data_IF_863058786892
#
_entry.id   IF_863058786892
#
_cell.length_a   1.000
_cell.length_b   1.000
_cell.length_c   1.000
_cell.angle_alpha   90.00
_cell.angle_beta   90.00
_cell.angle_gamma   90.00
#
_symmetry.space_group_name_H-M   'P 1'
#
loop_
_entity.id
_entity.type
_entity.pdbx_description
1 polymer ?
#
# COMPACT_ATOMS: atom_id res chain seq x y z
N UNK A 1 50.12 -65.15 -46.68
CA UNK A 1 49.83 -64.53 -45.52
C UNK A 1 49.19 -62.89 -46.13
N UNK A 2 48.02 -63.56 -46.90
CA UNK A 2 46.65 -63.85 -47.24
C UNK A 2 45.38 -63.89 -45.93
N UNK A 3 44.59 -63.86 -45.90
CA UNK A 3 43.75 -63.25 -47.62
C UNK A 3 42.39 -62.68 -47.15
N UNK A 4 41.69 -62.61 -48.39
CA UNK A 4 40.53 -61.96 -48.37
C UNK A 4 39.31 -62.35 -47.97
N UNK A 5 38.40 -62.19 -47.66
CA UNK A 5 37.05 -62.38 -48.18
C UNK A 5 35.75 -61.43 -47.72
N UNK A 6 34.94 -61.28 -47.79
CA UNK A 6 33.96 -61.20 -48.89
C UNK A 6 32.60 -60.90 -49.18
N UNK A 7 31.52 -60.18 -49.78
CA UNK A 7 30.22 -59.97 -49.89
C UNK A 7 29.62 -59.78 -48.45
N UNK A 8 28.31 -59.09 -48.72
CA UNK A 8 27.15 -59.47 -49.04
C UNK A 8 26.23 -58.23 -49.27
N UNK A 9 25.41 -57.83 -50.35
CA UNK A 9 24.37 -57.08 -50.75
C UNK A 9 23.41 -57.32 -49.77
N UNK A 10 22.83 -56.07 -49.21
CA UNK A 10 21.78 -55.71 -49.59
C UNK A 10 20.77 -54.65 -49.01
N UNK A 11 19.91 -53.78 -49.70
CA UNK A 11 18.77 -52.17 -49.21
C UNK A 11 17.23 -52.90 -49.31
N UNK A 12 16.59 -52.02 -49.00
CA UNK A 12 16.12 -50.85 -48.51
C UNK A 12 14.92 -50.42 -47.79
N UNK A 13 14.95 -48.75 -47.05
CA UNK A 13 13.37 -48.14 -47.18
C UNK A 13 13.60 -46.74 -47.70
N UNK A 14 12.36 -46.17 -48.45
CA UNK A 14 12.64 -44.74 -48.70
C UNK A 14 11.49 -44.03 -48.61
N UNK A 15 11.39 -42.82 -49.38
CA UNK A 15 10.52 -41.97 -49.28
C UNK A 15 10.49 -41.03 -48.02
N UNK A 16 10.34 -39.60 -47.70
CA UNK A 16 10.04 -38.23 -48.53
C UNK A 16 8.53 -37.81 -48.84
N UNK A 17 8.92 -36.65 -47.90
CA UNK A 17 7.48 -35.47 -48.25
C UNK A 17 5.81 -35.86 -48.01
N UNK A 18 5.48 -35.34 -47.52
CA UNK A 18 4.43 -34.33 -47.94
C UNK A 18 3.89 -33.11 -47.25
N UNK A 19 4.21 -31.76 -47.98
CA UNK A 19 3.56 -30.27 -46.76
C UNK A 19 2.29 -30.57 -47.20
N UNK A 20 1.48 -29.87 -46.49
CA UNK A 20 0.37 -29.82 -46.65
C UNK A 20 -0.30 -28.25 -45.71
N UNK A 21 -1.03 -27.24 -46.97
CA UNK A 21 -1.34 -25.69 -46.81
C UNK A 21 -2.44 -25.79 -47.12
N UNK A 22 -3.81 -25.34 -46.58
CA UNK A 22 -4.77 -25.02 -46.81
C UNK A 22 -5.26 -23.24 -46.56
N UNK A 23 -5.79 -23.19 -47.40
CA UNK A 23 -6.16 -21.28 -47.89
C UNK A 23 -7.98 -21.21 -47.63
N UNK A 24 -8.07 -20.06 -47.62
CA UNK A 24 -9.22 -19.14 -47.60
C UNK A 24 -10.67 -20.09 -47.44
N UNK A 25 -11.07 -18.88 -46.59
CA UNK A 25 -12.54 -18.85 -47.33
C UNK A 25 -13.43 -17.32 -46.80
N UNK A 26 -13.85 -16.44 -47.34
CA UNK A 26 -14.33 -14.95 -47.28
C UNK A 26 -15.81 -14.56 -47.87
N UNK A 27 -16.32 -13.92 -46.26
CA UNK A 27 -17.54 -13.84 -46.05
C UNK A 27 -18.16 -12.28 -46.57
N UNK A 28 -18.93 -11.83 -47.19
CA UNK A 28 -19.10 -10.31 -47.50
C UNK A 28 -20.86 -10.27 -47.30
N UNK A 29 -21.58 -9.22 -46.30
CA UNK A 29 -22.44 -8.43 -46.24
C UNK A 29 -23.08 -8.59 -44.88
N UNK A 30 -23.97 -7.67 -44.43
CA UNK A 30 -24.69 -6.23 -44.98
C UNK A 30 -24.87 -5.46 -43.54
N UNK A 31 -25.04 -3.90 -43.82
CA UNK A 31 -25.07 -3.58 -42.62
C UNK A 31 -26.76 -3.48 -41.88
N UNK A 32 -26.69 -3.21 -40.71
CA UNK A 32 -27.91 -2.78 -39.85
C UNK A 32 -28.59 -1.41 -40.29
N UNK A 33 -29.98 -1.30 -40.41
CA UNK A 33 -30.00 -0.08 -40.60
C UNK A 33 -30.66 1.23 -39.43
N UNK A 34 -30.30 2.31 -40.11
CA UNK A 34 -30.68 3.73 -39.53
C UNK A 34 -32.37 4.34 -39.40
N UNK A 35 -32.49 4.41 -38.03
CA UNK A 35 -34.16 4.79 -38.05
C UNK A 35 -34.08 6.27 -38.04
N UNK A 36 -34.50 7.32 -39.18
CA UNK A 36 -34.76 8.65 -38.51
C UNK A 36 -36.21 8.50 -38.14
N UNK A 37 -36.62 8.82 -36.97
CA UNK A 37 -38.03 9.48 -36.79
C UNK A 37 -38.05 10.73 -36.50
N UNK A 38 -38.34 11.59 -37.51
CA UNK A 38 -38.82 13.51 -37.21
C UNK A 38 -40.36 13.24 -36.77
N UNK A 39 -40.46 13.76 -35.92
CA UNK A 39 -41.76 14.55 -35.03
C UNK A 39 -41.84 15.93 -34.41
N UNK A 40 -41.70 16.49 -35.01
CA UNK A 40 -41.87 18.11 -34.21
C UNK A 40 -43.15 18.37 -33.25
N UNK A 41 -43.63 18.88 -32.40
CA UNK A 41 -44.65 19.51 -31.69
C UNK A 41 -44.25 20.00 -30.38
N UNK A 42 -44.79 21.63 -30.19
CA UNK A 42 -44.01 22.33 -28.78
C UNK A 42 -45.78 22.30 -28.75
N UNK A 43 -46.19 23.36 -27.43
CA UNK A 43 -45.30 24.04 -26.56
C UNK A 43 -46.02 23.82 -24.88
N UNK A 44 -46.08 24.65 -23.99
CA UNK A 44 -44.84 25.67 -23.02
C UNK A 44 -44.69 25.24 -22.12
N UNK A 45 -43.98 25.95 -21.80
CA UNK A 45 -43.45 26.18 -20.45
C UNK A 45 -42.53 27.24 -19.97
N UNK A 46 -42.96 28.79 -19.56
CA UNK A 46 -41.74 29.66 -19.95
C UNK A 46 -41.19 29.58 -17.99
N UNK A 47 -40.01 28.97 -18.01
CA UNK A 47 -39.30 29.46 -15.99
C UNK A 47 -37.96 28.76 -16.02
N UNK A 48 -37.58 28.20 -16.95
CA UNK A 48 -35.96 27.50 -16.81
C UNK A 48 -34.79 28.38 -16.92
N UNK A 49 -35.40 29.75 -17.67
CA UNK A 49 -34.36 29.84 -19.11
C UNK A 49 -32.74 31.08 -18.17
N UNK A 50 -33.53 31.32 -16.83
CA UNK A 50 -32.28 32.16 -15.72
C UNK A 50 -31.34 32.22 -15.31
N UNK A 51 -31.64 30.77 -14.86
CA UNK A 51 -31.22 29.82 -13.89
C UNK A 51 -30.38 29.05 -14.64
N UNK A 52 -30.57 28.24 -15.40
CA UNK A 52 -29.06 27.61 -16.02
C UNK A 52 -28.43 28.25 -17.03
N UNK A 53 -28.43 29.34 -17.10
CA UNK A 53 -27.21 30.63 -18.27
C UNK A 53 -26.74 30.85 -16.62
N UNK A 54 -27.08 31.21 -16.05
CA UNK A 54 -26.41 32.14 -14.55
C UNK A 54 -25.51 30.79 -13.94
N UNK A 55 -25.52 29.43 -14.20
CA UNK A 55 -24.77 28.64 -13.57
C UNK A 55 -23.47 27.86 -14.19
N UNK A 56 -24.40 28.43 -16.25
CA UNK A 56 -22.78 28.19 -17.01
C UNK A 56 -21.72 29.74 -16.79
N UNK A 57 -22.10 30.70 -16.68
CA UNK A 57 -21.73 31.49 -16.75
C UNK A 57 -20.62 31.54 -15.23
N UNK A 58 -21.13 31.01 -13.85
CA UNK A 58 -20.33 30.73 -12.39
C UNK A 58 -19.72 29.58 -13.31
N UNK A 59 -19.98 28.44 -13.60
CA UNK A 59 -19.11 27.16 -13.74
C UNK A 59 -17.66 28.08 -15.09
N UNK A 60 -18.17 29.08 -15.98
CA UNK A 60 -16.90 29.34 -17.14
C UNK A 60 -16.24 30.61 -15.95
N UNK A 61 -16.91 31.58 -15.53
CA UNK A 61 -15.82 32.15 -14.65
C UNK A 61 -15.31 31.20 -13.54
N UNK A 62 -15.21 29.90 -13.30
CA UNK A 62 -14.89 29.31 -12.13
C UNK A 62 -13.26 28.63 -12.62
N UNK A 63 -13.49 28.31 -13.94
CA UNK A 63 -12.88 27.53 -14.92
C UNK A 63 -11.68 28.58 -15.81
N UNK A 64 -12.68 30.00 -15.99
CA UNK A 64 -11.36 31.22 -16.00
C UNK A 64 -10.56 31.68 -14.80
N UNK A 65 -11.43 31.67 -14.01
CA UNK A 65 -9.94 32.04 -12.57
C UNK A 65 -9.43 30.78 -12.04
N UNK A 66 -9.71 29.27 -12.73
CA UNK A 66 -8.98 28.30 -12.02
C UNK A 66 -7.78 27.71 -13.08
N UNK A 67 -8.12 28.23 -14.27
CA UNK A 67 -7.41 28.20 -15.85
C UNK A 67 -5.82 28.70 -15.49
N UNK A 68 -5.20 29.12 -14.56
CA UNK A 68 -3.91 28.98 -14.60
C UNK A 68 -2.63 29.50 -13.39
N UNK A 69 -2.83 28.03 -12.97
CA UNK A 69 -1.95 27.53 -11.78
C UNK A 69 -1.11 26.71 -12.41
N UNK A 70 -0.46 26.88 -13.25
CA UNK A 70 1.00 25.68 -13.42
C UNK A 70 1.78 25.48 -12.50
N UNK A 71 1.29 24.72 -11.14
CA UNK A 71 2.25 24.48 -10.15
C UNK A 71 3.82 23.58 -10.82
N UNK A 72 4.80 24.39 -11.66
CA UNK A 72 5.86 24.16 -12.35
C UNK A 72 6.69 23.70 -11.30
N UNK A 73 6.07 21.89 -10.74
CA UNK A 73 7.30 21.51 -10.01
C UNK A 73 8.73 21.31 -10.40
N UNK A 74 9.60 21.82 -9.92
CA UNK A 74 11.01 21.68 -10.89
C UNK A 74 11.43 20.31 -10.27
N UNK A 75 11.75 19.70 -11.23
CA UNK A 75 12.16 18.62 -10.80
C UNK A 75 13.93 18.40 -10.82
N UNK A 76 14.01 18.25 -9.02
CA UNK A 76 15.48 18.83 -8.36
C UNK A 76 16.53 16.91 -9.00
N UNK A 77 16.09 16.62 -10.02
CA UNK A 77 17.25 15.35 -10.48
C UNK A 77 18.07 15.20 -11.50
N UNK A 78 17.77 16.23 -12.48
CA UNK A 78 18.27 16.65 -13.26
C UNK A 78 19.19 17.52 -13.71
N UNK A 79 20.15 18.30 -12.66
CA UNK A 79 21.30 19.49 -13.00
C UNK A 79 22.66 19.10 -13.30
N UNK A 80 23.09 17.63 -13.04
CA UNK A 80 24.31 16.94 -12.77
C UNK A 80 24.66 16.50 -14.67
N UNK A 81 24.02 16.42 -15.29
CA UNK A 81 23.71 15.38 -16.56
C UNK A 81 23.97 16.29 -18.36
N UNK A 82 23.86 17.64 -17.69
CA UNK A 82 23.16 18.55 -19.12
C UNK A 82 24.48 19.57 -19.56
N UNK A 83 25.07 19.67 -18.54
CA UNK A 83 25.75 20.78 -18.74
C UNK A 83 27.14 20.32 -19.23
N UNK A 84 27.91 19.04 -19.20
CA UNK A 84 28.95 18.26 -20.42
C UNK A 84 28.62 18.16 -21.67
N UNK A 85 27.70 17.94 -21.91
CA UNK A 85 27.36 17.93 -23.50
C UNK A 85 26.51 19.01 -24.37
N UNK A 86 26.70 20.22 -23.92
CA UNK A 86 26.57 21.41 -24.22
C UNK A 86 27.80 22.51 -24.76
N UNK A 87 28.90 21.99 -24.88
CA UNK A 87 29.84 22.91 -25.04
C UNK A 87 30.57 22.07 -26.72
N UNK A 88 30.00 21.14 -27.75
CA UNK A 88 30.99 20.25 -28.41
C UNK A 88 29.43 20.36 -29.74
N UNK A 89 28.86 21.25 -30.39
CA UNK A 89 29.11 22.07 -31.69
C UNK A 89 28.54 23.00 -32.06
N UNK A 90 29.18 23.73 -32.32
CA UNK A 90 28.40 25.23 -33.38
C UNK A 90 28.60 24.98 -34.86
N UNK A 91 27.43 25.00 -35.76
CA UNK A 91 27.84 25.43 -36.73
C UNK A 91 26.25 25.41 -37.43
N UNK A 92 25.95 26.39 -38.09
CA UNK A 92 24.93 27.49 -38.85
C UNK A 92 23.54 26.53 -39.54
N UNK A 93 22.49 26.62 -39.93
CA UNK A 93 21.56 26.03 -40.19
C UNK A 93 21.72 26.35 -41.94
N UNK A 94 21.24 25.16 -42.55
CA UNK A 94 20.69 25.61 -43.92
C UNK A 94 19.48 24.99 -44.07
N UNK A 95 18.47 25.30 -45.13
CA UNK A 95 17.12 25.42 -45.21
C UNK A 95 17.31 24.14 -46.03
N UNK A 96 15.92 22.70 -45.89
CA UNK A 96 15.88 22.02 -46.83
C UNK A 96 13.90 21.72 -46.52
N UNK A 97 13.83 22.06 -47.62
CA UNK A 97 12.16 21.39 -47.48
C UNK A 97 11.85 20.03 -47.13
N UNK A 98 10.93 19.62 -47.06
CA UNK A 98 10.51 18.21 -46.55
C UNK A 98 9.60 17.48 -45.48
N UNK A 99 8.22 16.81 -46.62
CA UNK A 99 7.64 16.75 -45.27
C UNK A 99 7.12 15.45 -45.04
N UNK A 100 7.01 15.67 -43.79
CA UNK A 100 7.03 14.13 -42.82
C UNK A 100 5.73 14.14 -42.08
N UNK A 101 4.50 13.30 -42.33
CA UNK A 101 3.91 12.82 -41.60
C UNK A 101 4.35 12.18 -40.16
N UNK A 102 3.63 12.94 -39.18
CA UNK A 102 4.15 12.47 -38.11
C UNK A 102 3.07 12.71 -37.16
N UNK A 103 1.63 11.77 -37.55
CA UNK A 103 0.55 11.31 -36.46
C UNK A 103 0.93 10.52 -35.90
N UNK A 104 1.84 11.48 -34.59
CA UNK A 104 2.23 10.96 -33.14
C UNK A 104 0.53 11.00 -32.47
N UNK A 105 -0.05 9.75 -32.68
CA UNK A 105 -0.84 9.58 -31.15
C UNK A 105 -0.07 9.94 -29.81
N UNK A 106 -0.12 10.81 -29.31
CA UNK A 106 0.31 11.37 -27.86
C UNK A 106 -0.55 10.52 -27.05
N UNK A 107 -0.08 9.28 -26.72
CA UNK A 107 -0.42 8.69 -25.15
C UNK A 107 -0.54 9.43 -24.05
N UNK A 108 -2.22 10.34 -23.61
CA UNK A 108 -1.65 10.97 -22.72
C UNK A 108 -1.73 10.29 -21.51
N UNK A 109 -0.91 9.40 -20.70
CA UNK A 109 -0.50 8.72 -19.80
C UNK A 109 -1.53 9.11 -18.32
N UNK A 110 -2.90 8.74 -18.44
CA UNK A 110 -3.14 9.11 -17.39
C UNK A 110 -2.46 8.98 -15.60
N UNK A 111 -1.57 9.54 -14.97
CA UNK A 111 -0.83 9.70 -14.15
C UNK A 111 -2.22 9.11 -12.71
N UNK A 112 -2.23 7.41 -12.55
CA UNK A 112 -2.92 7.63 -11.66
C UNK A 112 -2.57 7.82 -10.28
N UNK A 113 -3.69 8.09 -9.62
CA UNK A 113 -3.74 8.68 -8.88
C UNK A 113 -3.48 8.41 -7.91
N UNK A 114 -1.78 8.27 -6.90
CA UNK A 114 -1.69 7.32 -5.69
C UNK A 114 -2.33 7.79 -4.19
N UNK A 115 -3.35 7.15 -4.44
CA UNK A 115 -4.01 6.78 -3.09
C UNK A 115 -3.58 6.06 -1.98
N UNK A 116 -2.23 5.94 -1.80
CA UNK A 116 -1.71 5.16 -1.16
C UNK A 116 -1.18 6.33 0.12
N UNK A 117 -1.31 7.91 -0.37
CA UNK A 117 -1.17 9.11 0.77
C UNK A 117 -2.36 8.65 1.54
N UNK A 118 -3.42 9.30 1.32
CA UNK A 118 -4.65 9.55 2.30
C UNK A 118 -5.04 8.08 3.27
N UNK A 119 -4.38 6.63 2.68
CA UNK A 119 -4.99 5.69 2.96
C UNK A 119 -3.33 5.82 4.74
N UNK A 120 -2.26 6.31 4.19
CA UNK A 120 -1.63 6.59 5.24
C UNK A 120 -2.04 7.20 6.63
N UNK A 121 -2.06 8.56 6.03
CA UNK A 121 -2.66 9.91 6.97
C UNK A 121 -3.77 9.11 7.66
N UNK A 122 -5.10 8.12 7.02
CA UNK A 122 -5.81 7.79 7.87
C UNK A 122 -5.04 6.99 8.62
N UNK A 123 -4.20 5.58 8.29
CA UNK A 123 -3.75 5.01 9.05
C UNK A 123 -2.73 5.49 10.58
N UNK A 124 -2.21 6.64 10.22
CA UNK A 124 -1.23 7.35 11.36
C UNK A 124 -2.13 8.27 12.18
N UNK A 125 -3.15 8.57 11.68
CA UNK A 125 -4.07 9.66 12.77
C UNK A 125 -4.88 8.17 13.82
N UNK A 126 -4.78 7.01 13.52
CA UNK A 126 -5.34 6.10 14.59
C UNK A 126 -4.20 5.95 15.63
N UNK A 127 -3.16 6.56 15.22
CA UNK A 127 -2.37 6.24 16.39
C UNK A 127 -2.20 7.14 17.81
N UNK A 128 -2.50 8.54 17.20
CA UNK A 128 -3.08 9.80 17.82
C UNK A 128 -4.58 9.59 18.46
N UNK A 129 -4.97 9.55 17.84
CA UNK A 129 -7.01 8.48 18.70
C UNK A 129 -6.31 7.67 19.87
N UNK A 130 -5.77 6.42 19.37
CA UNK A 130 -5.26 5.55 20.50
C UNK A 130 -4.77 6.22 21.59
N UNK A 131 -3.48 7.38 21.39
CA UNK A 131 -3.19 7.57 22.59
C UNK A 131 -3.87 8.87 23.26
N UNK A 132 -5.06 9.53 22.70
CA UNK A 132 -6.26 10.65 23.27
C UNK A 132 -7.04 9.53 23.87
N UNK A 133 -7.79 8.05 23.26
CA UNK A 133 -8.07 7.07 24.21
C UNK A 133 -7.56 6.71 25.28
N UNK A 134 -6.49 6.43 25.22
CA UNK A 134 -5.50 6.15 26.36
C UNK A 134 -5.54 6.93 27.70
N UNK A 135 -4.93 8.44 27.31
CA UNK A 135 -4.84 9.43 28.22
C UNK A 135 -6.35 10.28 28.64
N UNK A 136 -7.42 10.02 28.17
CA UNK A 136 -8.86 9.86 28.39
C UNK A 136 -9.27 9.27 29.83
N UNK A 137 -8.45 8.37 30.69
CA UNK A 137 -9.09 7.42 31.49
C UNK A 137 -10.41 6.64 31.39
N UNK A 138 -10.93 7.10 30.52
CA UNK A 138 -11.94 5.96 29.71
C UNK A 138 -11.33 4.40 29.90
N UNK A 139 -13.05 3.91 29.91
CA UNK A 139 -13.04 2.34 30.08
C UNK A 139 -12.74 1.92 28.81
N UNK A 140 -11.30 0.84 29.06
CA UNK A 140 -11.14 0.09 27.45
C UNK A 140 -12.01 -0.94 27.29
N UNK A 141 -12.47 -1.24 28.14
CA UNK A 141 -13.96 -2.42 27.59
C UNK A 141 -14.94 -1.71 27.02
N UNK A 142 -15.49 -0.18 26.83
CA UNK A 142 -16.23 0.30 25.48
C UNK A 142 -15.64 0.75 24.77
N UNK A 143 -14.41 0.79 24.64
CA UNK A 143 -13.29 0.96 23.43
C UNK A 143 -14.00 -0.47 23.04
N UNK A 144 -13.35 -1.81 23.02
CA UNK A 144 -13.82 -2.86 22.61
C UNK A 144 -14.97 -3.31 22.27
N UNK A 145 -15.94 -2.96 22.92
CA UNK A 145 -17.29 -3.10 22.72
C UNK A 145 -17.83 -2.66 21.64
N UNK A 146 -17.44 -1.20 21.46
CA UNK A 146 -17.65 -0.27 20.04
C UNK A 146 -16.70 -0.65 18.87
N UNK A 147 -15.99 -1.34 18.87
CA UNK A 147 -14.87 -1.95 18.00
C UNK A 147 -15.27 -3.27 17.56
N UNK A 148 -15.68 -4.20 18.79
CA UNK A 148 -16.46 -4.84 18.06
C UNK A 148 -17.96 -5.13 17.37
N UNK A 149 -18.52 -3.80 17.82
CA UNK A 149 -19.96 -3.35 17.11
C UNK A 149 -19.31 -2.56 15.78
N UNK A 150 -18.62 -2.39 15.65
CA UNK A 150 -17.91 -1.46 14.36
C UNK A 150 -17.50 -3.32 13.27
N UNK A 151 -17.11 -4.23 14.16
CA UNK A 151 -16.61 -5.26 12.84
C UNK A 151 -17.76 -6.27 12.66
N UNK A 152 -18.66 -6.35 13.75
CA UNK A 152 -19.79 -6.90 13.41
C UNK A 152 -21.08 -6.11 12.05
N UNK A 153 -20.46 -5.00 11.48
CA UNK A 153 -20.93 -3.96 10.59
C UNK A 153 -19.96 -3.97 9.46
N UNK A 154 -18.97 -3.77 9.74
CA UNK A 154 -18.14 -3.80 8.61
C UNK A 154 -17.67 -4.83 7.69
N UNK A 155 -17.48 -6.35 8.36
CA UNK A 155 -17.22 -6.95 7.75
C UNK A 155 -18.46 -7.78 6.71
N UNK A 156 -19.76 -7.61 7.21
CA UNK A 156 -21.21 -8.30 6.00
C UNK A 156 -21.32 -7.09 5.08
N UNK A 157 -20.48 -5.55 5.42
CA UNK A 157 -20.76 -5.00 4.68
C UNK A 157 -19.33 -4.50 3.15
N UNK A 158 -18.26 -5.28 3.63
CA UNK A 158 -17.47 -6.21 3.17
C UNK A 158 -17.65 -7.08 1.99
N UNK A 159 -18.70 -7.70 2.55
CA UNK A 159 -19.02 -8.93 2.47
C UNK A 159 -19.96 -9.27 0.81
N UNK A 160 -21.03 -8.21 1.49
CA UNK A 160 -22.20 -7.81 0.43
C UNK A 160 -21.47 -6.73 -0.57
N UNK A 161 -20.60 -6.16 -0.77
CA UNK A 161 -19.32 -5.38 -1.58
C UNK A 161 -18.97 -6.48 -2.77
N UNK A 162 -18.38 -7.56 -2.18
CA UNK A 162 -17.99 -8.49 -2.85
C UNK A 162 -18.76 -9.58 -3.46
N UNK A 163 -20.16 -9.37 -3.12
CA UNK A 163 -20.87 -10.06 -4.10
C UNK A 163 -21.81 -9.20 -5.11
N UNK A 164 -22.12 -8.02 -4.92
CA UNK A 164 -22.83 -7.34 -5.34
C UNK A 164 -22.30 -5.97 -6.30
N UNK A 165 -22.71 -6.41 -7.21
CA UNK A 165 -21.62 -5.15 -8.54
C UNK A 165 -23.14 -4.06 -8.24
N UNK A 166 -23.83 -3.45 -7.85
CA UNK A 166 -24.12 -3.07 -7.29
C UNK A 166 -24.32 -1.68 -6.45
N UNK A 167 -23.84 -2.07 -5.43
CA UNK A 167 -23.34 -2.02 -3.86
C UNK A 167 -21.55 -1.81 -4.17
N UNK A 168 -20.79 -2.58 -4.52
CA UNK A 168 -19.40 -2.31 -5.11
C UNK A 168 -19.43 -1.17 -5.25
N UNK A 169 -20.24 -0.35 -6.79
CA UNK A 169 -19.91 1.22 -7.44
C UNK A 169 -20.41 1.78 -6.52
N UNK A 170 -21.52 1.26 -5.54
CA UNK A 170 -21.39 3.11 -4.14
C UNK A 170 -20.55 2.76 -3.27
N UNK A 171 -19.98 1.60 -3.07
CA UNK A 171 -19.10 1.62 -1.79
C UNK A 171 -17.43 2.34 -2.55
N UNK A 172 -17.51 1.81 -3.76
CA UNK A 172 -16.37 2.49 -4.47
C UNK A 172 -16.60 4.06 -4.64
N UNK A 173 -17.41 4.46 -4.72
CA UNK A 173 -17.82 5.79 -4.92
C UNK A 173 -17.65 6.52 -3.58
N UNK A 174 -17.84 5.95 -2.26
CA UNK A 174 -18.24 6.85 -0.88
C UNK A 174 -16.48 6.45 -0.26
N UNK A 175 -15.85 5.38 -0.41
CA UNK A 175 -14.41 4.66 0.50
C UNK A 175 -13.90 4.49 -0.53
N UNK A 176 -13.49 4.43 -2.00
CA UNK A 176 -12.78 4.09 -2.78
C UNK A 176 -11.13 5.20 -2.89
N UNK A 177 -11.48 6.09 -2.35
CA UNK A 177 -10.21 7.17 -1.84
C UNK A 177 -9.31 6.47 -1.02
N UNK A 178 -9.80 5.61 -0.15
CA UNK A 178 -8.99 5.01 1.31
C UNK A 178 -8.78 3.48 0.99
N UNK A 179 -9.61 3.05 -0.34
CA UNK A 179 -9.32 1.38 -0.69
C UNK A 179 -8.01 1.33 -1.92
N UNK A 180 -7.22 0.22 -1.98
CA UNK A 180 -6.64 -0.23 -2.77
C UNK A 180 -7.06 -0.72 -3.40
N UNK A 181 -6.41 -0.91 -5.03
CA UNK A 181 -6.75 -1.70 -6.05
C UNK A 181 -6.57 -3.24 -6.51
N UNK A 182 -5.90 -3.41 -5.37
CA UNK A 182 -5.96 -5.15 -4.89
C UNK A 182 -7.39 -5.37 -4.29
N UNK A 183 -7.43 -4.60 -3.20
CA UNK A 183 -8.90 -4.95 -2.48
C UNK A 183 -10.03 -4.26 -2.87
N UNK A 184 -10.00 -4.38 -4.42
CA UNK A 184 -11.65 -4.49 -5.25
C UNK A 184 -11.97 -5.78 -5.07
N UNK A 185 -11.09 -6.72 -5.04
CA UNK A 185 -11.62 -8.53 -5.67
C UNK A 185 -11.18 -8.80 -4.07
N UNK A 186 -10.88 -8.32 -2.71
CA UNK A 186 -10.71 -9.38 -2.01
C UNK A 186 -11.28 -8.67 -0.87
N UNK A 187 -10.89 -9.21 0.43
CA UNK A 187 -11.12 -8.34 1.83
C UNK A 187 -10.41 -7.07 1.99
N UNK A 188 -11.30 -6.25 2.80
CA UNK A 188 -10.70 -4.60 2.69
C UNK A 188 -9.50 -4.91 3.98
N UNK A 189 -8.74 -3.98 3.70
CA UNK A 189 -7.48 -4.32 4.66
C UNK A 189 -8.11 -3.65 6.61
N UNK A 190 -8.95 -3.13 6.02
CA UNK A 190 -9.64 -2.35 7.59
C UNK A 190 -10.25 -3.36 7.97
N UNK A 191 -11.28 -4.69 7.61
CA UNK A 191 -11.42 -5.78 8.43
C UNK A 191 -10.05 -6.19 8.91
N UNK A 192 -8.92 -6.20 8.69
CA UNK A 192 -7.63 -7.15 9.25
C UNK A 192 -7.28 -5.82 10.52
N UNK A 193 -7.02 -4.97 10.01
CA UNK A 193 -6.69 -3.92 10.97
C UNK A 193 -7.71 -4.19 12.47
N UNK A 194 -9.14 -3.47 11.92
CA UNK A 194 -9.92 -3.39 13.31
C UNK A 194 -10.18 -5.36 14.58
N UNK A 195 -9.83 -6.22 13.28
CA UNK A 195 -9.44 -7.49 14.27
C UNK A 195 -8.32 -7.77 14.61
N UNK A 196 -7.03 -7.17 14.29
CA UNK A 196 -5.83 -7.31 15.23
C UNK A 196 -5.84 -5.96 16.14
N UNK A 197 -6.51 -4.73 16.24
CA UNK A 197 -6.81 -3.97 17.37
C UNK A 197 -7.64 -4.62 18.16
N UNK A 198 -8.77 -5.51 17.75
CA UNK A 198 -9.74 -5.85 18.64
C UNK A 198 -8.98 -7.11 19.86
N UNK A 199 -8.25 -7.74 18.73
CA UNK A 199 -7.54 -8.60 19.74
C UNK A 199 -6.15 -8.03 20.47
N UNK A 200 -5.49 -7.41 19.97
CA UNK A 200 -4.89 -6.51 21.42
C UNK A 200 -5.12 -6.18 22.13
N UNK A 201 -6.35 -5.45 21.57
CA UNK A 201 -7.20 -4.92 23.24
C UNK A 201 -7.74 -6.32 24.31
N UNK A 202 -8.11 -7.37 23.77
CA UNK A 202 -8.90 -8.37 24.23
C UNK A 202 -7.98 -8.98 25.03
N UNK A 203 -6.41 -9.08 24.56
CA UNK A 203 -5.47 -10.18 24.71
C UNK A 203 -4.09 -9.97 25.47
N UNK A 204 -4.09 -8.33 25.76
CA UNK A 204 -2.57 -7.55 25.92
C UNK A 204 -3.14 -6.84 27.24
N UNK A 205 -2.37 -6.98 28.45
CA UNK A 205 -2.39 -5.54 29.05
C UNK A 205 -2.40 -4.20 28.37
N UNK A 206 -3.41 -3.21 28.50
CA UNK A 206 -3.69 -2.29 28.64
C UNK A 206 -2.66 -1.18 27.59
N UNK A 207 -1.19 -1.18 28.44
CA UNK A 207 -0.08 -0.98 28.13
C UNK A 207 0.47 -1.19 26.82
N UNK A 208 0.27 -2.58 27.02
CA UNK A 208 1.32 -3.46 25.66
C UNK A 208 0.54 -3.47 24.70
N UNK A 209 -1.29 -3.38 24.81
CA UNK A 209 -2.04 -3.38 23.60
C UNK A 209 -1.84 -2.20 22.82
N UNK A 210 -1.55 -0.78 23.98
CA UNK A 210 -1.80 0.34 23.01
C UNK A 210 -0.38 0.63 22.58
N UNK A 211 0.89 0.11 23.43
CA UNK A 211 1.74 0.40 22.33
C UNK A 211 2.05 -0.43 20.90
N UNK A 212 1.43 -1.87 20.73
CA UNK A 212 1.11 -2.84 19.66
C UNK A 212 0.33 -1.87 18.51
N UNK A 213 -0.91 -1.54 18.98
CA UNK A 213 -1.37 -0.42 18.42
C UNK A 213 -0.83 0.84 17.78
N UNK A 214 0.43 1.30 18.52
CA UNK A 214 1.28 2.28 18.00
C UNK A 214 2.15 2.06 17.01
N UNK A 215 2.98 0.84 17.57
CA UNK A 215 3.67 0.02 16.57
C UNK A 215 3.07 -0.15 15.30
N UNK A 216 1.98 -0.59 14.96
CA UNK A 216 0.70 -0.58 13.70
C UNK A 216 0.60 0.60 12.89
N UNK A 217 0.25 1.76 13.67
CA UNK A 217 0.09 2.69 13.08
C UNK A 217 1.34 3.75 12.56
N UNK A 218 2.20 3.73 13.60
CA UNK A 218 3.16 4.72 13.05
C UNK A 218 4.60 3.78 12.30
N UNK A 219 4.92 2.59 12.89
CA UNK A 219 6.10 2.06 11.88
C UNK A 219 5.63 1.30 10.73
N UNK A 220 4.57 1.06 10.56
CA UNK A 220 4.18 0.63 9.19
C UNK A 220 4.31 1.91 8.63
N UNK A 221 3.56 2.57 8.96
CA UNK A 221 4.13 4.25 7.91
C UNK A 221 5.71 4.36 7.62
N UNK A 222 6.50 4.38 8.66
CA UNK A 222 7.66 5.10 8.88
C UNK A 222 8.37 3.69 7.74
N UNK A 223 8.34 2.47 7.93
CA UNK A 223 8.75 1.43 6.92
C UNK A 223 8.60 1.54 5.90
N UNK A 224 7.19 2.20 5.28
CA UNK A 224 6.67 2.22 3.90
C UNK A 224 7.44 4.03 3.09
N UNK A 225 7.27 4.50 4.10
CA UNK A 225 8.51 6.29 3.69
C UNK A 225 9.53 5.93 3.53
N UNK A 226 10.31 5.50 4.55
CA UNK A 226 11.74 5.09 4.11
C UNK A 226 12.12 3.71 3.43
N UNK A 227 10.96 2.94 3.46
CA UNK A 227 11.59 1.45 2.44
C UNK A 227 11.20 2.41 1.34
N UNK A 228 10.23 3.24 0.78
CA UNK A 228 10.24 3.89 -0.46
C UNK A 228 11.04 5.22 -0.93
N UNK A 229 11.68 5.88 0.06
CA UNK A 229 12.69 6.68 -0.13
C UNK A 229 14.24 6.23 -0.26
N UNK A 230 14.68 5.42 0.56
CA UNK A 230 15.73 4.73 0.37
C UNK A 230 16.12 3.34 0.25
N UNK A 231 15.15 2.38 -0.19
CA UNK A 231 14.95 1.12 -0.12
C UNK A 231 15.59 0.85 -1.29
N UNK A 232 15.87 1.42 -2.41
CA UNK A 232 16.75 1.46 -3.41
C UNK A 232 18.50 1.38 -3.24
N UNK A 233 18.85 1.45 -2.19
CA UNK A 233 20.32 2.00 -1.71
C UNK A 233 20.52 1.18 -0.72
N UNK A 234 19.63 0.45 -0.32
CA UNK A 234 19.88 -0.69 0.77
C UNK A 234 19.68 -2.35 0.32
N UNK A 235 20.17 -3.31 0.73
CA UNK A 235 19.64 -4.45 0.11
C UNK A 235 18.50 -4.87 0.59
N UNK A 236 17.89 -5.85 0.10
CA UNK A 236 16.37 -6.38 -0.02
C UNK A 236 16.79 -7.48 1.51
N UNK A 237 15.78 -7.64 2.50
CA UNK A 237 15.99 -8.43 3.33
C UNK A 237 15.88 -10.00 3.14
N UNK A 238 17.03 -10.64 3.98
CA UNK A 238 17.38 -12.09 3.76
C UNK A 238 15.75 -13.36 3.67
N UNK A 239 15.35 -14.34 2.61
CA UNK A 239 14.04 -14.92 2.72
C UNK A 239 14.05 -15.33 4.00
N UNK A 240 15.13 -15.52 5.03
CA UNK A 240 14.83 -15.98 6.37
C UNK A 240 15.77 -15.35 7.13
N UNK A 241 14.90 -15.13 8.61
CA UNK A 241 15.80 -14.72 9.28
C UNK A 241 16.93 -15.75 10.13
N UNK A 242 18.29 -15.08 10.08
CA UNK A 242 19.37 -16.14 10.23
C UNK A 242 18.98 -16.77 11.82
N UNK A 243 18.59 -16.74 12.65
CA UNK A 243 18.88 -17.15 14.06
C UNK A 243 17.14 -17.51 14.12
N UNK A 244 16.43 -17.28 13.82
CA UNK A 244 14.78 -17.97 13.92
C UNK A 244 13.99 -18.64 13.00
N UNK A 245 14.68 -18.22 11.72
CA UNK A 245 14.38 -18.98 10.15
C UNK A 245 12.58 -18.78 10.01
N UNK A 246 12.39 -17.62 10.75
CA UNK A 246 10.81 -17.38 9.87
C UNK A 246 11.02 -16.44 8.68
N UNK A 247 9.58 -16.75 7.93
CA UNK A 247 9.87 -15.98 6.29
C UNK A 247 9.91 -14.73 6.64
N UNK A 248 10.64 -13.88 5.61
CA UNK A 248 10.67 -12.55 6.07
C UNK A 248 10.53 -12.05 4.41
N UNK A 249 9.37 -11.09 4.16
CA UNK A 249 9.22 -10.49 2.67
C UNK A 249 10.14 -10.34 1.84
N UNK A 250 10.45 -10.49 0.83
CA UNK A 250 11.47 -10.88 -0.01
C UNK A 250 11.23 -9.23 -1.03
N UNK A 251 10.27 -8.57 -0.71
CA UNK A 251 9.69 -7.22 -1.49
C UNK A 251 10.20 -5.98 -0.29
N UNK A 252 10.27 -6.24 0.84
CA UNK A 252 10.53 -5.35 2.26
C UNK A 252 12.53 -5.55 2.34
N UNK A 253 12.57 -4.05 2.34
CA UNK A 253 14.18 -3.35 2.37
C UNK A 253 14.92 -3.34 3.35
N UNK A 254 15.91 -3.53 3.84
CA UNK A 254 16.64 -3.10 4.78
C UNK A 254 16.46 -1.53 5.74
N UNK A 255 16.12 -0.69 4.82
CA UNK A 255 15.85 0.75 4.77
C UNK A 255 14.20 0.55 6.12
N UNK A 256 13.54 0.20 5.19
CA UNK A 256 11.88 0.08 5.56
C UNK A 256 12.28 -1.03 7.17
N UNK A 257 12.82 -1.78 7.69
CA UNK A 257 12.99 -2.74 8.62
C UNK A 257 14.02 -1.70 9.90
N UNK A 258 14.95 -0.46 9.18
CA UNK A 258 15.78 0.02 10.39
C UNK A 258 14.65 1.47 10.55
N UNK A 259 13.78 2.03 9.30
CA UNK A 259 12.19 2.90 9.88
C UNK A 259 11.50 2.06 10.95
N UNK A 260 10.78 1.08 10.42
CA UNK A 260 9.82 0.30 11.96
C UNK A 260 10.90 0.47 13.00
N UNK A 261 11.70 0.03 12.93
CA UNK A 261 13.18 -0.71 14.27
C UNK A 261 12.85 0.91 15.02
N UNK A 262 13.20 2.01 14.47
CA UNK A 262 13.86 3.05 15.16
C UNK A 262 12.57 3.86 15.69
N UNK A 263 11.37 3.62 14.79
CA UNK A 263 10.04 3.97 15.19
C UNK A 263 9.37 3.32 15.80
N UNK A 264 9.74 2.14 16.29
CA UNK A 264 9.57 1.21 17.61
C UNK A 264 10.38 1.51 19.11
N UNK A 265 11.51 2.13 19.12
CA UNK A 265 12.31 2.30 19.92
C UNK A 265 11.43 3.69 20.26
N UNK A 266 11.69 4.14 19.75
CA UNK A 266 10.99 5.65 20.50
C UNK A 266 9.43 6.01 20.78
N UNK A 267 8.77 4.88 19.93
CA UNK A 267 7.31 4.92 20.70
C UNK A 267 7.71 4.05 22.11
N UNK A 268 8.32 3.10 22.38
CA UNK A 268 8.41 2.16 23.54
C UNK A 268 9.10 3.04 24.91
N UNK A 269 9.78 4.15 24.48
CA UNK A 269 10.68 5.10 25.04
C UNK A 269 9.45 6.17 25.78
N UNK A 270 8.88 6.78 24.36
CA UNK A 270 8.20 7.97 24.57
C UNK A 270 6.61 7.45 25.48
N UNK A 271 6.79 6.26 25.38
CA UNK A 271 5.12 5.46 25.65
C UNK A 271 5.41 5.62 27.59
N UNK A 272 6.47 4.72 27.86
CA UNK A 272 7.04 4.05 29.01
C UNK A 272 7.40 5.38 30.02
N UNK A 273 8.12 6.33 29.19
CA UNK A 273 8.36 7.63 29.86
C UNK A 273 7.37 8.73 30.10
N UNK A 274 6.58 9.16 28.93
CA UNK A 274 6.13 9.79 29.37
C UNK A 274 4.43 9.70 29.47
N UNK A 275 3.65 8.83 29.00
CA UNK A 275 2.43 8.02 28.82
C UNK A 275 1.78 7.39 29.86
N UNK A 276 2.56 6.09 30.14
CA UNK A 276 1.80 5.16 31.27
C UNK A 276 1.88 5.14 32.70
N UNK A 277 2.56 6.56 33.26
CA UNK A 277 2.30 6.97 34.40
C UNK A 277 1.44 7.97 34.51
N UNK A 278 0.65 8.15 33.44
CA UNK A 278 -0.73 8.81 33.43
C UNK A 278 -1.79 7.58 34.12
N UNK A 279 -1.87 6.46 33.84
CA UNK A 279 -2.35 4.96 34.16
C UNK A 279 -1.61 4.12 34.86
N UNK A 280 -1.51 4.55 35.74
CA UNK A 280 -0.57 4.05 36.86
C UNK A 280 -1.11 2.12 37.69
N UNK A 281 -2.39 2.64 37.58
CA UNK A 281 -2.74 1.07 37.85
C UNK A 281 -3.08 -0.02 36.77
N UNK A 282 -2.66 0.46 34.84
CA UNK A 282 -2.84 -0.24 34.42
C UNK A 282 -1.52 -0.91 33.37
N UNK A 283 -0.35 -0.54 34.57
CA UNK A 283 0.79 -0.81 33.47
C UNK A 283 1.56 -1.97 33.94
N UNK A 284 1.93 -2.78 32.94
CA UNK A 284 2.77 -4.14 32.95
C UNK A 284 4.04 -3.83 33.26
N UNK A 285 4.93 -2.37 33.08
CA UNK A 285 6.17 -2.44 33.33
C UNK A 285 6.39 -0.58 33.95
N UNK A 286 7.35 -0.41 34.80
CA UNK A 286 7.40 1.07 35.43
C UNK A 286 8.88 1.19 35.41
N UNK A 287 8.88 2.68 34.83
CA UNK A 287 10.14 3.24 34.53
C UNK A 287 10.70 3.81 35.44
N UNK A 288 11.72 3.86 36.26
CA UNK A 288 12.41 4.71 37.36
C UNK A 288 13.52 5.55 36.67
N UNK A 289 13.26 7.07 36.48
CA UNK A 289 14.15 7.70 36.62
C UNK A 289 15.33 8.09 37.45
N UNK A 290 15.21 7.55 38.88
CA UNK A 290 16.04 7.78 39.86
C UNK A 290 17.30 6.89 40.05
N UNK A 291 16.70 5.66 39.21
CA UNK A 291 17.69 3.97 39.76
C UNK A 291 18.28 3.95 37.96
N UNK A 292 19.71 3.38 38.41
CA UNK A 292 20.45 3.22 37.46
C UNK A 292 19.81 1.99 36.39
N UNK A 293 19.42 1.45 37.04
CA UNK A 293 18.48 -0.09 36.88
C UNK A 293 17.36 0.21 35.91
N UNK A 294 16.86 1.77 36.20
CA UNK A 294 15.79 1.69 35.54
C UNK A 294 15.67 2.46 33.95
N UNK A 295 16.83 3.12 33.62
CA UNK A 295 17.87 3.78 32.52
C UNK A 295 18.06 2.77 31.34
N UNK A 296 19.02 1.37 32.29
CA UNK A 296 19.41 0.43 31.70
C UNK A 296 18.09 -1.04 31.03
N UNK A 297 16.91 -0.78 31.93
CA UNK A 297 15.70 -1.31 31.27
C UNK A 297 15.20 -0.72 30.60
N UNK A 298 14.76 0.48 30.42
CA UNK A 298 14.73 1.13 29.27
C UNK A 298 15.11 1.63 27.90
N UNK A 299 16.75 1.44 28.24
CA UNK A 299 17.28 1.46 26.67
C UNK A 299 16.73 -0.33 26.25
N UNK A 300 17.38 -1.11 26.88
CA UNK A 300 17.18 -2.43 26.78
C UNK A 300 15.71 -2.47 26.20
N UNK A 301 14.69 -2.10 26.77
CA UNK A 301 12.93 -2.39 26.38
C UNK A 301 13.17 -1.55 25.39
N UNK A 302 13.83 -0.38 24.55
CA UNK A 302 13.56 0.06 23.66
C UNK A 302 14.30 -0.02 22.26
N UNK A 303 15.76 -1.08 22.67
CA UNK A 303 16.14 -1.91 21.65
C UNK A 303 15.26 -3.43 21.54
N UNK A 304 14.65 -4.05 22.19
CA UNK A 304 13.82 -5.19 21.96
C UNK A 304 12.34 -4.70 21.12
N UNK A 305 12.12 -3.45 21.68
CA UNK A 305 10.54 -2.94 21.11
C UNK A 305 10.70 -2.38 19.77
N UNK A 306 12.71 -1.84 19.31
CA UNK A 306 12.58 -1.79 17.96
C UNK A 306 12.59 -2.26 17.07
N UNK A 307 13.38 -3.63 17.42
CA UNK A 307 14.28 -5.05 16.71
C UNK A 307 12.71 -5.73 16.43
N UNK A 308 11.72 -5.90 17.39
CA UNK A 308 10.60 -6.69 17.40
C UNK A 308 9.80 -5.48 16.39
N UNK A 309 9.75 -4.38 16.32
CA UNK A 309 9.03 -3.65 15.48
C UNK A 309 9.48 -3.93 13.68
N UNK A 310 10.42 -3.54 13.68
CA UNK A 310 11.20 -4.07 12.72
C UNK A 310 11.26 -5.46 11.81
N UNK A 311 11.31 -6.22 13.06
CA UNK A 311 11.43 -7.96 12.56
C UNK A 311 9.59 -8.13 12.27
N UNK A 312 8.35 -7.91 13.05
CA UNK A 312 7.12 -7.85 13.09
C UNK A 312 6.75 -7.58 11.43
N UNK A 313 7.15 -6.19 10.89
CA UNK A 313 6.86 -5.71 9.91
C UNK A 313 7.67 -6.30 8.62
N UNK A 314 8.58 -7.00 8.80
CA UNK A 314 9.48 -7.69 7.95
C UNK A 314 9.22 -9.40 7.80
N UNK A 315 7.97 -9.41 8.16
CA UNK A 315 7.93 -11.24 8.07
C UNK A 315 6.60 -10.89 6.84
N UNK A 316 6.97 -12.38 6.71
CA UNK A 316 5.74 -12.57 5.39
C UNK A 316 4.72 -14.26 6.04
N UNK A 317 3.47 -13.69 6.62
CA UNK A 317 2.62 -14.57 7.07
C UNK A 317 2.13 -15.35 5.43
N UNK A 318 2.09 -15.90 4.65
CA UNK A 318 1.92 -16.03 3.59
C UNK A 318 0.15 -15.60 2.90
N UNK A 319 -0.03 -15.38 3.69
CA UNK A 319 -2.23 -15.13 3.43
C UNK A 319 -2.55 -14.16 4.23
N UNK A 320 -1.48 -13.64 5.28
CA UNK A 320 -2.78 -12.86 6.59
C UNK A 320 -2.03 -10.79 6.19
N UNK A 321 -2.77 -10.38 6.64
CA UNK A 321 -2.59 -8.78 6.23
C UNK A 321 -1.65 -8.16 6.86
N UNK A 322 -0.89 -7.35 7.28
CA UNK A 322 -0.09 -7.02 8.05
C UNK A 322 -0.58 -5.89 8.96
N UNK A 323 -1.77 -5.85 8.62
CA UNK A 323 -2.80 -4.95 9.91
C UNK A 323 -3.32 -5.72 10.85
N UNK A 324 -3.16 -7.26 10.22
CA UNK A 324 -3.20 -7.84 11.66
C UNK A 324 -2.21 -8.63 12.60
N UNK A 325 -1.39 -8.86 11.73
CA UNK A 325 0.05 -9.95 12.11
C UNK A 325 0.71 -8.69 13.14
N UNK A 326 0.55 -7.49 12.44
CA UNK A 326 1.53 -6.50 13.36
C UNK A 326 1.09 -6.47 14.56
N UNK A 327 -0.03 -5.70 15.42
CA UNK A 327 -0.27 -5.53 16.68
C UNK A 327 -0.27 -6.99 17.55
N UNK A 328 -0.79 -8.24 17.02
CA UNK A 328 -0.58 -9.53 17.41
C UNK A 328 0.93 -9.78 17.25
N UNK A 329 1.89 -9.52 16.79
CA UNK A 329 3.26 -10.19 16.61
C UNK A 329 4.09 -9.03 17.69
N UNK A 330 3.53 -8.03 17.44
CA UNK A 330 4.69 -6.81 18.56
C UNK A 330 3.61 -7.00 19.97
N UNK A 331 2.73 -6.98 19.91
CA UNK A 331 2.54 -7.09 21.61
C UNK A 331 2.42 -8.54 22.07
N UNK A 332 2.38 -9.47 21.32
CA UNK A 332 3.16 -11.00 21.93
C UNK A 332 4.59 -10.70 22.09
N UNK A 333 5.49 -10.63 21.60
CA UNK A 333 6.85 -10.11 21.76
C UNK A 333 7.56 -9.31 23.02
N UNK A 334 6.75 -7.98 23.53
CA UNK A 334 6.54 -7.28 24.34
C UNK A 334 5.91 -7.60 25.72
N UNK A 335 4.76 -8.42 25.36
CA UNK A 335 4.17 -8.92 26.95
C UNK A 335 4.64 -10.41 27.06
N UNK A 336 5.14 -10.95 26.27
CA UNK A 336 6.30 -11.86 26.59
C UNK A 336 7.83 -11.35 27.10
N UNK A 337 8.09 -10.69 26.66
CA UNK A 337 9.42 -9.79 27.49
C UNK A 337 9.02 -9.34 28.85
N UNK A 338 8.40 -8.94 29.09
CA UNK A 338 7.67 -8.54 30.73
C UNK A 338 7.41 -9.85 31.15
N UNK A 339 7.07 -10.35 30.80
CA UNK A 339 6.38 -12.09 31.60
C UNK A 339 7.82 -12.52 31.70
N UNK A 340 8.91 -12.25 31.41
CA UNK A 340 10.13 -13.00 31.30
C UNK A 340 11.02 -12.33 32.36
N UNK A 341 11.19 -10.95 32.26
CA UNK A 341 11.98 -10.24 32.88
C UNK A 341 11.48 -10.29 34.89
N UNK A 342 9.67 -10.64 34.57
CA UNK A 342 9.21 -10.42 35.98
C UNK A 342 9.43 -12.17 36.63
N UNK A 343 9.92 -12.77 35.45
CA UNK A 343 10.01 -14.58 35.96
C UNK A 343 11.49 -14.23 36.36
N UNK A 344 12.35 -13.40 35.73
CA UNK A 344 14.04 -13.27 36.25
C UNK A 344 14.34 -12.57 37.10
N UNK A 345 13.09 -11.76 37.70
CA UNK A 345 13.63 -10.96 38.99
C UNK A 345 12.65 -11.63 40.36
N UNK A 346 12.13 -12.65 39.86
CA UNK A 346 11.30 -13.31 41.46
C UNK A 346 12.22 -13.94 41.95
#
# INVERSE_FOLDING_TARGET
MTARDSTLHSPPYEQRRRRRSTSSTRSKRSPSPRIYSTTALSPESKGGLQVHSITRTVIRKLEELGGHMEIVEVNESEEESVVEHALTRGTTPEVGDGAVHANGDAKVEVKKIDWEIPRKVFHSSIGFFTIYLYMSHGNPTMVVRALWGAFCVILPTDFLRLRSPKFERLYERVLGFLMRDCERNQINGVVWYILGVNFALTCYPLDVATVAILILSWADTAASTVGRAWGRLTPPLPRRTPVLRLPLAPRKSLAGFLGASVTGALIAVGFWTCLAPVRPADITWRFDSSSASGWIGLAVLAIYAGLVSGVAEALDLQSMDDNLTLPIISGGCLLGFFKLLNWVMS
#
